data_IF_593305425173
#
_entry.id   IF_593305425173
#
_cell.length_a   1.000
_cell.length_b   1.000
_cell.length_c   1.000
_cell.angle_alpha   90.00
_cell.angle_beta   90.00
_cell.angle_gamma   90.00
#
_symmetry.space_group_name_H-M   'P 1'
#
loop_
_entity.id
_entity.type
_entity.pdbx_description
1 polymer ?
#
# COMPACT_ATOMS: atom_id res chain seq x y z
N UNK A 1 25.96 -70.64 36.89
CA UNK A 1 25.95 -69.54 35.44
C UNK A 1 24.83 -68.81 34.77
N UNK A 2 24.65 -67.43 34.99
CA UNK A 2 23.33 -66.68 34.58
C UNK A 2 22.82 -66.58 35.79
N UNK A 3 22.36 -64.95 36.06
CA UNK A 3 22.70 -63.83 35.63
C UNK A 3 21.48 -62.88 36.42
N UNK A 4 22.00 -61.96 36.47
CA UNK A 4 20.48 -60.81 36.97
C UNK A 4 21.16 -59.30 36.30
N UNK A 5 21.95 -59.71 34.47
CA UNK A 5 22.33 -58.44 33.83
C UNK A 5 21.15 -58.36 33.37
N UNK A 6 20.15 -58.69 32.94
CA UNK A 6 18.80 -58.96 32.13
C UNK A 6 17.77 -57.33 32.97
N UNK A 7 18.07 -57.14 33.75
CA UNK A 7 17.20 -55.77 34.44
C UNK A 7 17.78 -54.39 33.91
N UNK A 8 19.26 -54.29 33.69
CA UNK A 8 19.64 -52.98 33.34
C UNK A 8 18.78 -52.28 31.03
N UNK A 9 18.85 -53.54 30.71
CA UNK A 9 17.99 -53.54 29.31
C UNK A 9 16.73 -52.75 28.94
N UNK A 10 15.89 -52.52 30.04
CA UNK A 10 14.87 -52.38 30.02
C UNK A 10 13.81 -50.51 29.87
N UNK A 11 15.30 -49.77 31.28
CA UNK A 11 14.93 -48.63 30.95
C UNK A 11 15.82 -47.95 30.29
N UNK A 12 16.48 -48.13 28.97
CA UNK A 12 17.12 -47.05 27.76
C UNK A 12 16.21 -46.54 26.78
N UNK A 13 14.48 -47.31 26.65
CA UNK A 13 14.15 -47.09 25.73
C UNK A 13 13.43 -46.03 25.96
N UNK A 14 13.05 -45.26 27.47
CA UNK A 14 12.20 -44.87 27.75
C UNK A 14 12.20 -43.07 27.48
N UNK A 15 13.79 -42.82 27.53
CA UNK A 15 14.07 -41.41 27.68
C UNK A 15 14.45 -40.73 26.12
N UNK A 16 13.83 -41.75 25.19
CA UNK A 16 13.66 -41.58 23.69
C UNK A 16 12.63 -40.46 23.35
N UNK A 17 11.71 -40.63 24.01
CA UNK A 17 10.29 -40.17 23.88
C UNK A 17 10.16 -38.92 24.70
N UNK A 18 11.14 -38.20 25.05
CA UNK A 18 10.58 -36.63 25.26
C UNK A 18 11.00 -35.79 24.18
N UNK A 19 10.19 -35.60 23.27
CA UNK A 19 10.65 -35.17 21.44
C UNK A 19 11.84 -33.70 22.28
N UNK A 20 12.40 -33.88 20.72
CA UNK A 20 13.31 -32.40 20.59
C UNK A 20 12.89 -30.94 20.89
N UNK A 21 11.45 -30.69 20.51
CA UNK A 21 10.94 -29.60 21.38
C UNK A 21 11.30 -28.94 22.73
N UNK A 22 11.82 -29.49 23.95
CA UNK A 22 12.22 -28.82 24.89
C UNK A 22 13.51 -28.71 24.98
N UNK A 23 14.48 -28.55 23.98
CA UNK A 23 15.76 -28.08 24.45
C UNK A 23 16.42 -27.66 23.31
N UNK A 24 15.59 -27.21 21.77
CA UNK A 24 15.96 -26.54 20.79
C UNK A 24 14.99 -25.03 20.65
N UNK A 25 15.56 -23.77 21.29
CA UNK A 25 14.39 -22.75 20.52
C UNK A 25 13.81 -22.38 19.03
N UNK A 26 12.77 -22.03 19.47
CA UNK A 26 12.06 -21.76 17.98
C UNK A 26 12.59 -20.20 17.52
N UNK A 27 13.44 -20.55 16.02
CA UNK A 27 14.13 -19.45 15.45
C UNK A 27 12.53 -18.74 14.74
N UNK A 28 12.53 -17.35 14.96
CA UNK A 28 11.25 -16.82 14.70
C UNK A 28 12.31 -15.34 14.12
N UNK A 29 11.74 -14.93 12.64
CA UNK A 29 12.25 -14.11 11.82
C UNK A 29 11.01 -12.72 12.21
N UNK A 30 11.24 -11.80 13.29
CA UNK A 30 10.34 -10.55 13.01
C UNK A 30 10.58 -9.41 12.28
N UNK A 31 9.76 -9.51 11.15
CA UNK A 31 9.83 -8.12 9.67
C UNK A 31 9.97 -6.87 11.32
N UNK A 32 11.17 -6.00 10.66
CA UNK A 32 11.05 -4.35 11.55
C UNK A 32 11.03 -3.64 10.87
N UNK A 33 10.20 -2.86 11.04
CA UNK A 33 9.59 -1.40 10.29
C UNK A 33 10.14 -0.83 10.59
N UNK A 34 10.93 0.29 10.41
CA UNK A 34 11.36 1.26 10.00
C UNK A 34 11.03 2.95 9.69
N UNK A 35 10.94 3.93 10.09
CA UNK A 35 10.83 5.23 9.58
C UNK A 35 12.09 5.11 8.34
N UNK A 36 11.94 5.03 6.74
CA UNK A 36 12.61 5.30 6.13
C UNK A 36 13.45 6.48 5.82
N UNK A 37 12.43 8.12 6.55
CA UNK A 37 12.36 9.32 5.96
C UNK A 37 12.52 10.00 7.43
N UNK A 38 14.23 10.43 7.21
CA UNK A 38 14.68 10.73 8.44
C UNK A 38 14.24 12.55 8.64
N UNK A 39 13.60 12.85 7.71
CA UNK A 39 12.94 14.13 7.82
C UNK A 39 11.39 13.83 8.19
N UNK A 40 10.95 13.48 8.31
CA UNK A 40 9.43 13.22 8.53
C UNK A 40 9.39 12.44 9.93
N UNK A 41 10.33 13.00 11.12
CA UNK A 41 10.51 12.68 12.49
C UNK A 41 9.12 12.44 13.50
N UNK A 42 8.53 14.03 13.23
CA UNK A 42 7.54 14.33 14.21
C UNK A 42 6.36 14.49 13.72
N UNK A 43 5.21 14.04 14.12
CA UNK A 43 4.10 13.61 13.09
C UNK A 43 3.05 14.03 14.20
N UNK A 44 1.86 14.61 13.68
CA UNK A 44 0.82 14.59 14.43
C UNK A 44 -0.23 13.97 13.80
N UNK A 45 -1.34 13.25 14.40
CA UNK A 45 -2.13 12.61 14.01
C UNK A 45 -3.55 13.75 14.47
N UNK A 46 -4.60 13.67 13.29
CA UNK A 46 -5.88 13.70 13.04
C UNK A 46 -7.14 12.64 13.30
N UNK A 47 -7.53 13.28 14.08
CA UNK A 47 -9.16 12.25 14.19
C UNK A 47 -9.46 11.75 12.83
N UNK A 48 -10.04 10.70 12.65
CA UNK A 48 -10.10 10.03 11.25
C UNK A 48 -11.71 10.74 10.73
N UNK A 49 -11.76 10.66 9.60
CA UNK A 49 -12.85 11.02 8.92
C UNK A 49 -14.02 9.80 8.47
N UNK A 50 -15.01 9.60 9.00
CA UNK A 50 -16.12 8.75 8.97
C UNK A 50 -16.75 8.88 7.09
N UNK A 51 -16.44 8.14 6.41
CA UNK A 51 -16.88 7.71 4.84
C UNK A 51 -16.98 6.44 4.80
N UNK A 52 -17.37 5.35 5.96
CA UNK A 52 -17.99 4.44 5.73
C UNK A 52 -19.92 4.36 5.80
N UNK A 53 -20.29 3.45 5.82
CA UNK A 53 -21.71 3.52 5.81
C UNK A 53 -22.57 3.19 7.02
N UNK A 54 -21.18 3.03 7.64
CA UNK A 54 -21.98 3.00 9.08
C UNK A 54 -21.85 4.20 10.32
N UNK A 55 -22.65 4.58 10.61
CA UNK A 55 -22.80 5.84 11.30
C UNK A 55 -22.08 6.21 12.72
N UNK A 56 -21.67 5.07 13.17
CA UNK A 56 -21.83 5.08 14.80
C UNK A 56 -19.82 4.41 15.17
N UNK A 57 -18.98 4.96 14.15
CA UNK A 57 -17.79 4.67 13.91
C UNK A 57 -17.38 6.24 14.34
N UNK A 58 -16.25 5.84 15.71
CA UNK A 58 -15.45 6.96 16.42
C UNK A 58 -14.47 7.18 15.34
N UNK A 59 -14.02 8.03 15.10
CA UNK A 59 -12.97 8.11 14.09
C UNK A 59 -11.79 8.51 15.20
N UNK A 60 -12.05 9.04 16.45
CA UNK A 60 -10.93 9.35 17.74
C UNK A 60 -10.11 7.57 18.02
N UNK A 61 -10.96 6.73 17.58
CA UNK A 61 -10.83 5.59 18.12
C UNK A 61 -10.20 5.17 17.24
N UNK A 62 -9.98 5.15 15.97
CA UNK A 62 -8.94 4.29 14.63
C UNK A 62 -7.48 5.70 14.96
N UNK A 63 -7.94 7.12 15.60
CA UNK A 63 -7.03 8.01 15.60
C UNK A 63 -6.15 7.34 16.55
N UNK A 64 -6.44 6.71 17.64
CA UNK A 64 -5.74 6.10 19.15
C UNK A 64 -5.19 4.87 18.78
N UNK A 65 -5.70 4.31 17.89
CA UNK A 65 -5.61 2.70 17.34
C UNK A 65 -4.09 3.17 16.42
N UNK A 66 -4.24 4.15 15.65
CA UNK A 66 -2.86 4.08 14.71
C UNK A 66 -1.92 4.81 15.51
N UNK A 67 -2.01 5.78 16.31
CA UNK A 67 -1.26 6.62 17.45
C UNK A 67 -0.28 5.51 18.01
N UNK A 68 -1.11 4.48 18.70
CA UNK A 68 -0.21 3.55 19.71
C UNK A 68 0.15 2.62 18.49
N UNK A 69 0.07 2.40 17.44
CA UNK A 69 0.85 1.93 16.36
C UNK A 69 2.02 2.67 15.85
N UNK A 70 2.03 3.68 15.28
CA UNK A 70 2.67 4.74 14.99
C UNK A 70 4.09 5.00 15.87
N UNK A 71 3.82 4.99 17.18
CA UNK A 71 4.17 5.32 18.31
C UNK A 71 5.12 3.81 18.77
N UNK A 72 4.84 3.02 18.40
CA UNK A 72 6.01 1.72 18.24
C UNK A 72 7.05 1.28 17.41
N UNK A 73 6.57 2.04 16.00
CA UNK A 73 7.70 1.97 15.32
C UNK A 73 8.83 2.95 15.16
N UNK A 74 9.97 2.56 15.15
CA UNK A 74 11.02 3.18 15.72
C UNK A 74 11.37 4.13 14.66
N UNK A 75 11.85 5.41 15.19
CA UNK A 75 12.26 6.87 13.80
C UNK A 75 11.17 7.59 14.21
N UNK A 76 9.95 7.77 14.88
CA UNK A 76 8.64 8.52 14.63
C UNK A 76 8.27 9.13 15.92
N UNK A 77 8.37 10.28 16.37
CA UNK A 77 8.10 11.20 17.55
C UNK A 77 6.29 11.33 17.26
N UNK A 78 5.36 11.11 17.71
CA UNK A 78 4.18 10.87 17.50
C UNK A 78 3.45 12.03 18.68
N UNK A 79 2.86 12.83 18.47
CA UNK A 79 2.02 13.99 18.95
C UNK A 79 0.94 13.39 19.80
N UNK A 80 0.84 13.37 20.81
CA UNK A 80 -0.57 13.29 21.49
C UNK A 80 -2.27 13.56 20.83
N UNK A 81 -3.11 12.97 20.46
CA UNK A 81 -4.53 13.30 19.90
C UNK A 81 -4.66 14.43 20.52
N UNK A 82 -4.83 14.05 21.99
CA UNK A 82 -5.83 15.39 22.93
C UNK A 82 -5.08 16.67 22.25
N UNK A 83 -3.74 16.89 22.15
CA UNK A 83 -3.16 18.47 21.63
C UNK A 83 -3.24 18.75 20.03
N UNK A 84 -3.65 17.78 19.59
CA UNK A 84 -4.11 17.80 17.85
C UNK A 84 -5.84 18.62 17.98
N UNK A 85 -6.52 17.72 18.95
CA UNK A 85 -7.74 18.02 18.61
C UNK A 85 -7.76 19.60 19.49
N UNK A 86 -6.98 19.92 20.37
CA UNK A 86 -7.03 21.05 20.93
C UNK A 86 -6.45 22.42 20.00
N UNK A 87 -5.52 22.05 19.13
CA UNK A 87 -5.30 23.27 18.53
C UNK A 87 -5.80 22.85 16.89
N UNK A 88 -6.73 21.96 16.42
CA UNK A 88 -7.87 21.92 15.70
C UNK A 88 -8.97 23.03 15.94
N UNK A 89 -9.67 22.57 17.25
CA UNK A 89 -10.36 23.61 17.88
C UNK A 89 -10.34 25.18 18.47
N UNK A 90 -9.08 25.24 19.26
CA UNK A 90 -8.43 26.58 19.01
C UNK A 90 -8.78 27.12 17.87
N UNK A 91 -7.74 26.67 16.85
CA UNK A 91 -7.37 27.39 15.54
C UNK A 91 -8.67 27.16 14.48
N UNK A 92 -10.07 26.87 14.96
CA UNK A 92 -10.87 26.15 14.02
C UNK A 92 -10.46 26.18 12.39
N UNK A 93 -9.62 24.76 12.37
CA UNK A 93 -9.27 24.42 11.04
C UNK A 93 -9.93 23.62 10.85
N UNK A 94 -10.38 23.20 9.13
CA UNK A 94 -10.90 22.26 8.60
C UNK A 94 -9.79 21.10 7.38
N UNK A 95 -9.70 20.25 8.16
CA UNK A 95 -8.84 19.46 7.32
C UNK A 95 -9.44 18.79 5.96
N UNK A 96 -10.20 19.69 5.66
CA UNK A 96 -11.28 19.15 4.08
C UNK A 96 -9.66 19.85 2.70
N UNK A 97 -8.76 20.13 3.21
CA UNK A 97 -7.71 20.81 2.62
C UNK A 97 -6.53 20.78 2.94
N UNK A 98 -5.81 20.27 2.06
CA UNK A 98 -4.20 19.94 2.06
C UNK A 98 -3.69 21.51 2.90
N UNK A 99 -3.82 22.86 2.26
CA UNK A 99 -3.65 23.78 2.44
C UNK A 99 -3.82 24.18 4.24
N UNK A 100 -4.82 23.79 4.92
CA UNK A 100 -5.33 23.46 6.41
C UNK A 100 -4.63 22.80 6.90
N UNK A 101 -4.29 21.37 6.56
CA UNK A 101 -3.57 20.59 7.11
C UNK A 101 -2.10 20.68 7.08
N UNK A 102 -1.47 21.10 6.18
CA UNK A 102 -0.15 22.54 6.53
C UNK A 102 -0.46 23.16 7.16
N UNK A 103 -1.33 23.98 7.50
CA UNK A 103 -1.32 24.78 8.70
C UNK A 103 -1.18 24.32 10.08
N UNK A 104 -2.03 23.32 10.72
CA UNK A 104 -1.70 22.83 11.17
C UNK A 104 -0.71 21.74 11.81
N UNK A 105 0.21 21.34 10.47
CA UNK A 105 1.29 20.80 10.71
C UNK A 105 2.58 22.10 11.67
N UNK A 106 1.83 23.51 10.94
CA UNK A 106 3.08 24.63 11.00
C UNK A 106 2.96 25.39 12.64
N UNK A 107 1.66 25.16 12.96
CA UNK A 107 1.03 25.05 14.25
C UNK A 107 1.83 24.90 15.43
N UNK A 108 1.45 23.40 15.41
CA UNK A 108 2.01 22.26 16.19
C UNK A 108 3.98 22.16 16.26
N UNK A 109 4.00 22.52 15.00
CA UNK A 109 5.79 22.28 14.65
C UNK A 109 6.16 21.37 14.70
N UNK A 110 5.16 20.23 14.00
CA UNK A 110 5.61 18.72 13.64
C UNK A 110 5.72 18.88 12.07
N UNK A 111 6.60 17.69 11.07
CA UNK A 111 6.96 17.63 10.29
C UNK A 111 6.27 17.79 8.94
N UNK A 112 4.90 16.21 9.89
CA UNK A 112 4.03 16.19 9.12
C UNK A 112 2.55 15.90 9.62
N UNK A 113 1.21 15.90 9.25
CA UNK A 113 -0.28 15.59 9.86
C UNK A 113 -0.25 14.53 8.70
N UNK A 114 -1.28 13.82 9.56
CA UNK A 114 -1.86 12.27 9.19
C UNK A 114 -3.15 12.68 9.16
N UNK A 115 -3.78 12.88 8.16
CA UNK A 115 -4.95 13.16 8.01
C UNK A 115 -5.17 11.19 7.44
N UNK A 116 -7.23 10.71 8.31
CA UNK A 116 -6.91 9.21 7.74
C UNK A 116 -9.11 9.80 7.36
N UNK A 117 -9.31 8.50 7.12
CA UNK A 117 -10.68 8.57 6.31
C UNK A 117 -11.00 7.02 6.59
N UNK A 118 -11.85 6.45 7.51
CA UNK A 118 -12.71 5.49 7.55
C UNK A 118 -13.25 5.34 6.20
N UNK A 119 -12.78 4.11 5.62
CA UNK A 119 -13.67 4.34 3.81
C UNK A 119 -15.15 2.84 3.92
N UNK A 120 -14.68 2.20 4.65
CA UNK A 120 -15.28 0.56 4.91
C UNK A 120 -15.40 -0.22 6.29
N UNK A 121 -16.48 0.26 7.22
CA UNK A 121 -16.09 -0.53 7.70
C UNK A 121 -17.37 -1.69 8.92
N UNK A 122 -17.06 -2.74 8.90
CA UNK A 122 -18.10 -3.87 9.77
C UNK A 122 -17.15 -4.70 10.75
N UNK A 123 -18.02 -4.40 11.75
CA UNK A 123 -17.41 -4.76 12.92
C UNK A 123 -18.18 -6.32 13.04
N UNK A 124 -18.80 -6.66 12.36
CA UNK A 124 -19.18 -7.98 12.71
C UNK A 124 -18.62 -8.99 11.75
N UNK A 125 -18.41 -10.57 12.57
CA UNK A 125 -18.14 -11.51 11.36
C UNK A 125 -18.71 -11.87 10.38
N UNK A 126 -17.61 -11.36 9.37
CA UNK A 126 -16.37 -11.52 9.05
C UNK A 126 -16.01 -10.04 8.94
N UNK A 127 -15.19 -9.47 9.67
CA UNK A 127 -15.14 -8.34 10.28
C UNK A 127 -13.98 -7.30 8.70
N UNK A 128 -14.71 -6.03 8.81
CA UNK A 128 -13.98 -5.44 7.61
C UNK A 128 -13.38 -4.13 7.95
N UNK A 129 -12.52 -3.21 7.46
CA UNK A 129 -11.93 -2.12 7.70
C UNK A 129 -11.18 -1.68 6.89
N UNK A 130 -11.38 -0.46 5.63
CA UNK A 130 -11.37 0.17 4.58
C UNK A 130 -10.61 1.54 5.18
N UNK A 131 -9.41 1.62 5.39
CA UNK A 131 -8.92 2.99 5.33
C UNK A 131 -8.10 3.46 4.63
N UNK A 132 -8.22 4.76 4.57
CA UNK A 132 -7.31 6.11 3.67
C UNK A 132 -6.41 6.66 4.65
N UNK A 133 -5.48 6.72 4.23
CA UNK A 133 -4.88 7.58 5.25
C UNK A 133 -3.67 8.24 4.13
N UNK A 134 -3.47 9.83 4.26
CA UNK A 134 -2.77 11.43 3.56
C UNK A 134 -1.89 11.68 4.77
N UNK A 135 -0.44 11.81 4.16
CA UNK A 135 0.45 12.63 5.13
C UNK A 135 0.52 14.30 4.27
N UNK A 136 0.02 14.86 5.34
CA UNK A 136 0.26 16.20 4.64
C UNK A 136 1.89 16.72 5.59
N UNK A 137 2.92 17.48 4.74
CA UNK A 137 4.08 17.68 5.13
C UNK A 137 4.00 19.68 5.19
N UNK A 138 4.57 20.14 6.72
CA UNK A 138 4.46 21.66 6.83
C UNK A 138 5.62 21.81 6.11
N UNK A 139 6.52 21.80 5.31
CA UNK A 139 6.97 22.26 4.70
C UNK A 139 6.63 21.99 2.71
N UNK A 140 6.22 22.91 2.22
CA UNK A 140 5.99 22.96 0.91
C UNK A 140 6.45 22.58 -0.37
N UNK A 141 7.59 22.72 0.35
CA UNK A 141 8.91 21.89 -1.01
C UNK A 141 9.06 20.29 -1.03
N UNK A 142 8.11 19.40 -0.09
CA UNK A 142 8.21 18.16 -0.29
C UNK A 142 7.46 17.51 -1.33
N UNK A 143 7.75 17.08 -1.85
CA UNK A 143 6.95 15.71 -3.28
C UNK A 143 6.54 14.76 -2.74
N UNK A 144 5.76 14.21 -3.59
CA UNK A 144 4.86 12.88 -3.39
C UNK A 144 6.01 12.16 -3.76
N UNK A 145 6.34 11.05 -2.31
CA UNK A 145 7.15 9.56 -2.41
C UNK A 145 6.64 8.80 -2.83
N UNK A 146 6.68 8.17 -3.83
CA UNK A 146 5.67 7.17 -4.88
C UNK A 146 6.07 5.64 -3.91
N UNK A 147 5.28 4.69 -4.00
CA UNK A 147 5.99 3.59 -4.26
C UNK A 147 6.92 3.02 -4.55
N UNK A 148 7.29 2.27 -4.17
CA UNK A 148 8.95 1.26 -4.62
C UNK A 148 10.34 2.56 -4.26
N UNK A 149 9.92 3.66 -3.72
CA UNK A 149 11.31 4.99 -3.36
C UNK A 149 11.83 4.38 -2.15
N UNK A 150 13.43 4.20 -2.16
CA UNK A 150 14.37 3.64 -1.45
C UNK A 150 14.29 2.29 -1.04
N UNK A 151 13.58 1.29 -1.85
CA UNK A 151 13.94 -0.27 -2.06
C UNK A 151 14.99 -0.15 -2.94
N UNK A 152 15.61 -1.15 -2.59
CA UNK A 152 17.07 -1.46 -2.71
C UNK A 152 17.53 -2.03 -4.43
N UNK A 153 16.74 -1.34 -5.59
CA UNK A 153 17.11 -1.51 -6.73
C UNK A 153 17.90 -1.64 -7.42
N UNK A 154 18.34 -2.15 -8.55
CA UNK A 154 19.96 -2.61 -9.05
C UNK A 154 21.22 -3.17 -7.50
N UNK A 155 20.43 -3.48 -7.00
CA UNK A 155 20.90 -4.58 -5.84
C UNK A 155 20.76 -5.66 -5.83
N UNK A 156 21.79 -7.01 -5.02
CA UNK A 156 21.35 -8.32 -5.30
C UNK A 156 20.43 -8.66 -4.05
N UNK A 157 19.99 -7.42 -3.30
CA UNK A 157 18.77 -7.65 -2.08
C UNK A 157 17.39 -7.56 -3.05
N UNK A 158 17.76 -6.91 -4.37
CA UNK A 158 16.26 -6.79 -5.52
C UNK A 158 15.46 -7.93 -5.33
N UNK A 159 16.03 -8.95 -5.18
CA UNK A 159 15.38 -10.53 -5.45
C UNK A 159 14.40 -10.82 -4.29
N UNK A 160 14.83 -10.30 -2.83
CA UNK A 160 14.21 -10.34 -2.17
C UNK A 160 12.64 -9.45 -1.87
N UNK A 161 12.61 -8.49 -2.90
CA UNK A 161 11.28 -7.63 -2.78
C UNK A 161 10.26 -8.65 -2.82
N UNK A 162 9.17 -8.24 -2.18
CA UNK A 162 7.79 -9.39 -2.67
C UNK A 162 7.23 -8.93 -4.31
N UNK A 163 7.14 -9.20 -4.96
CA UNK A 163 6.52 -9.24 -5.97
C UNK A 163 5.44 -8.44 -6.14
N UNK A 164 4.46 -8.44 -5.10
CA UNK A 164 3.54 -7.16 -5.14
C UNK A 164 3.78 -5.94 -4.68
N UNK A 165 4.99 -5.55 -4.06
CA UNK A 165 5.66 -4.73 -4.31
C UNK A 165 6.54 -3.78 -5.68
N UNK A 166 7.04 -5.07 -5.97
CA UNK A 166 7.55 -4.52 -7.51
C UNK A 166 6.15 -4.16 -8.59
N UNK A 167 5.51 -4.73 -8.53
CA UNK A 167 4.02 -4.55 -9.28
C UNK A 167 3.65 -3.12 -9.31
N UNK A 168 3.34 -2.46 -7.66
CA UNK A 168 3.14 -1.24 -7.19
C UNK A 168 4.12 -0.41 -7.55
N UNK A 169 5.36 -0.44 -7.20
CA UNK A 169 6.52 0.64 -7.72
C UNK A 169 6.51 0.85 -9.70
N UNK A 170 6.43 -0.14 -10.26
CA UNK A 170 6.18 -0.30 -11.98
C UNK A 170 4.90 0.40 -11.84
N UNK A 171 3.56 0.40 -11.30
CA UNK A 171 2.78 1.08 -11.41
C UNK A 171 2.90 2.76 -11.45
N UNK A 172 3.31 2.74 -10.05
CA UNK A 172 3.52 4.43 -9.41
C UNK A 172 4.09 4.71 -10.26
N UNK A 173 5.32 4.08 -11.17
CA UNK A 173 6.18 4.60 -12.35
C UNK A 173 5.81 5.37 -13.53
N UNK A 174 5.29 4.27 -13.74
CA UNK A 174 3.98 4.16 -14.72
C UNK A 174 2.73 5.64 -15.05
N UNK A 175 1.99 5.68 -14.07
CA UNK A 175 1.78 6.77 -13.89
C UNK A 175 2.04 8.08 -13.63
N UNK A 176 3.23 8.43 -13.22
CA UNK A 176 3.64 9.24 -13.08
C UNK A 176 4.19 9.77 -14.53
N UNK A 177 4.91 8.83 -15.33
CA UNK A 177 4.96 8.80 -17.12
C UNK A 177 3.66 9.88 -17.26
N UNK A 178 2.81 8.62 -17.77
CA UNK A 178 1.64 8.89 -18.01
C UNK A 178 1.24 10.38 -17.59
N UNK A 179 1.12 11.04 -16.44
CA UNK A 179 0.67 12.20 -16.08
C UNK A 179 1.81 13.72 -16.57
N UNK A 180 2.85 13.24 -17.19
CA UNK A 180 3.50 14.55 -18.08
C UNK A 180 3.26 14.17 -19.46
N UNK A 181 2.69 13.19 -19.94
CA UNK A 181 1.79 13.14 -21.30
C UNK A 181 0.80 13.05 -21.44
N UNK A 182 -0.46 12.89 -20.75
CA UNK A 182 -1.83 13.89 -20.19
C UNK A 182 -1.77 14.50 -20.98
N UNK A 183 -2.80 15.21 -21.92
CA UNK A 183 -3.04 16.25 -22.72
C UNK A 183 -3.77 17.03 -21.30
N UNK A 184 -3.29 18.18 -21.68
CA UNK A 184 -3.95 19.41 -20.90
C UNK A 184 -5.33 19.99 -21.45
N UNK A 185 -6.01 19.28 -21.14
CA UNK A 185 -7.63 19.68 -22.00
C UNK A 185 -8.02 20.76 -21.51
N UNK A 186 -7.54 21.85 -20.59
CA UNK A 186 -8.09 23.08 -19.73
C UNK A 186 -9.18 24.04 -20.83
N UNK A 187 -8.03 24.05 -21.38
CA UNK A 187 -8.83 24.94 -22.88
C UNK A 187 -9.91 24.92 -23.73
N UNK A 188 -10.51 23.23 -23.85
CA UNK A 188 -11.37 23.01 -25.05
C UNK A 188 -12.24 22.01 -24.55
N UNK A 189 -12.16 21.85 -23.36
CA UNK A 189 -13.37 21.08 -22.05
C UNK A 189 -15.10 22.37 -21.99
N UNK A 190 -15.84 22.15 -22.62
CA UNK A 190 -17.33 22.25 -22.40
C UNK A 190 -17.39 22.35 -20.65
N UNK A 191 -17.56 23.50 -20.58
CA UNK A 191 -18.15 23.74 -18.69
C UNK A 191 -19.37 22.46 -18.83
N UNK A 192 -19.57 21.94 -17.63
CA UNK A 192 -20.33 21.05 -17.23
C UNK A 192 -21.54 21.55 -16.67
N UNK A 193 -22.64 21.08 -17.74
CA UNK A 193 -23.87 22.31 -17.17
C UNK A 193 -24.40 22.48 -15.77
N UNK A 194 -24.75 22.74 -15.52
CA UNK A 194 -24.91 23.14 -13.77
C UNK A 194 -25.65 22.46 -13.41
N UNK A 195 -25.32 21.68 -12.07
CA UNK A 195 -26.41 20.99 -11.50
C UNK A 195 -27.82 20.99 -11.42
N UNK A 196 -28.77 20.51 -11.50
CA UNK A 196 -30.02 20.88 -11.82
C UNK A 196 -30.14 21.72 -10.58
N UNK A 197 -31.02 22.64 -10.37
CA UNK A 197 -31.81 23.26 -9.35
C UNK A 197 -32.92 22.14 -8.59
N UNK A 198 -32.35 22.13 -6.92
CA UNK A 198 -33.54 21.84 -6.73
C UNK A 198 -34.78 22.35 -7.02
N UNK A 199 -36.29 22.32 -7.82
CA UNK A 199 -37.42 22.34 -7.80
C UNK A 199 -37.74 22.91 -6.47
N UNK A 200 -37.51 24.77 -6.70
CA UNK A 200 -37.84 25.41 -5.30
C UNK A 200 -40.02 25.35 -5.79
N UNK A 201 -40.54 24.41 -4.73
CA UNK A 201 -41.72 24.68 -4.81
C UNK A 201 -42.01 25.83 -4.03
N UNK A 202 -42.69 26.83 -5.18
CA UNK A 202 -43.17 28.05 -4.94
C UNK A 202 -43.82 28.96 -6.31
N UNK A 203 -44.75 27.98 -6.77
CA UNK A 203 -45.67 28.92 -6.91
C UNK A 203 -47.16 28.31 -6.87
N UNK A 204 -48.34 28.66 -6.08
CA UNK A 204 -49.64 28.35 -6.32
C UNK A 204 -50.68 28.29 -5.16
N UNK A 205 -50.42 29.30 -4.74
CA UNK A 205 -52.18 29.33 -4.42
C UNK A 205 -53.06 29.58 -5.75
N UNK A 206 -54.05 28.69 -5.69
CA UNK A 206 -55.21 28.07 -6.61
C UNK A 206 -55.84 26.88 -6.43
N UNK A 207 -57.09 26.43 -5.91
CA UNK A 207 -57.81 25.72 -6.21
C UNK A 207 -57.74 25.08 -7.20
N UNK A 208 -58.47 23.50 -7.11
CA UNK A 208 -59.11 22.79 -8.33
C UNK A 208 -58.57 21.63 -8.29
N UNK A 209 -59.76 20.35 -7.70
CA UNK A 209 -59.92 19.00 -7.62
C UNK A 209 -59.55 18.23 -9.34
N UNK A 210 -58.87 17.53 -9.62
CA UNK A 210 -59.32 16.03 -10.32
C UNK A 210 -58.26 15.21 -10.07
N UNK A 211 -58.62 14.02 -9.59
CA UNK A 211 -58.87 12.21 -9.60
C UNK A 211 -57.68 12.12 -10.48
N UNK A 212 -56.48 11.16 -9.90
CA UNK A 212 -56.34 9.96 -10.85
C UNK A 212 -55.52 10.23 -11.85
N UNK A 213 -54.12 9.99 -12.39
CA UNK A 213 -53.59 9.05 -12.66
C UNK A 213 -52.36 8.53 -12.55
N UNK A 214 -52.03 7.58 -13.17
CA UNK A 214 -50.76 6.16 -12.80
C UNK A 214 -49.38 7.05 -12.15
N UNK A 215 -48.64 6.53 -11.31
CA UNK A 215 -47.21 6.78 -11.18
C UNK A 215 -46.97 6.29 -12.42
N UNK A 216 -45.87 7.31 -13.45
CA UNK A 216 -44.87 6.77 -14.01
C UNK A 216 -43.59 6.74 -13.79
N UNK A 217 -42.62 5.85 -13.44
CA UNK A 217 -41.40 6.11 -13.33
C UNK A 217 -40.42 6.42 -14.00
N UNK A 218 -40.19 7.52 -14.31
CA UNK A 218 -39.25 8.07 -15.64
C UNK A 218 -38.26 7.37 -16.38
N UNK A 219 -37.72 5.98 -15.76
CA UNK A 219 -36.50 5.15 -15.11
C UNK A 219 -36.84 3.73 -15.84
N UNK A 220 -38.24 4.02 -16.10
CA UNK A 220 -38.16 2.44 -16.56
C UNK A 220 -38.29 1.96 -17.87
N UNK A 221 -37.93 2.85 -18.54
CA UNK A 221 -38.19 2.83 -20.38
C UNK A 221 -36.75 2.95 -20.90
N UNK A 222 -35.60 2.99 -19.99
CA UNK A 222 -34.60 3.48 -20.74
C UNK A 222 -33.66 1.68 -20.33
N UNK A 223 -34.07 0.60 -21.05
CA UNK A 223 -33.04 -0.31 -21.67
C UNK A 223 -31.83 -0.03 -22.55
N UNK A 224 -30.41 0.59 -21.79
CA UNK A 224 -29.56 0.57 -22.85
C UNK A 224 -29.40 -0.95 -23.22
N UNK A 225 -29.57 -0.30 -24.83
CA UNK A 225 -29.66 -1.08 -26.36
C UNK A 225 -28.09 -1.24 -26.13
N UNK A 226 -27.31 -2.31 -25.88
CA UNK A 226 -26.21 -3.01 -26.30
C UNK A 226 -26.38 -3.08 -27.58
N UNK A 227 -26.22 -1.80 -28.51
CA UNK A 227 -26.16 -2.18 -29.95
C UNK A 227 -24.22 -2.97 -30.07
N UNK A 228 -24.47 -4.46 -30.18
CA UNK A 228 -22.88 -4.89 -30.76
C UNK A 228 -23.41 -4.31 -32.23
N UNK A 229 -21.71 -3.57 -32.16
CA UNK A 229 -21.26 -3.69 -33.31
C UNK A 229 -20.56 -4.44 -33.89
N UNK A 230 -21.13 -5.04 -34.80
CA UNK A 230 -20.61 -6.67 -35.69
C UNK A 230 -19.69 -5.55 -36.82
N UNK A 231 -17.89 -5.64 -36.77
CA UNK A 231 -17.55 -5.10 -37.56
C UNK A 231 -16.91 -6.45 -38.37
N UNK A 232 -17.75 -6.40 -39.60
CA UNK A 232 -16.94 -7.26 -40.42
C UNK A 232 -15.57 -7.53 -41.22
N UNK A 233 -14.51 -8.28 -40.98
CA UNK A 233 -14.13 -8.51 -41.80
C UNK A 233 -13.82 -9.09 -42.62
N UNK A 234 -13.37 -8.62 -43.84
CA UNK A 234 -13.08 -9.15 -45.30
C UNK A 234 -12.13 -10.16 -45.06
N UNK A 235 -12.91 -11.22 -45.78
CA UNK A 235 -12.04 -12.92 -46.23
C UNK A 235 -10.55 -13.33 -46.48
N UNK A 236 -9.98 -14.05 -46.43
CA UNK A 236 -10.03 -15.41 -46.85
C UNK A 236 -8.23 -15.12 -47.50
N UNK A 237 -7.09 -16.07 -46.81
CA UNK A 237 -6.41 -16.82 -47.55
C UNK A 237 -5.90 -17.97 -46.40
N UNK A 238 -6.37 -19.08 -46.21
CA UNK A 238 -5.71 -20.24 -45.37
C UNK A 238 -4.80 -20.94 -45.93
N UNK A 239 -3.87 -21.72 -45.18
CA UNK A 239 -2.72 -22.81 -45.24
C UNK A 239 -2.49 -23.11 -44.26
N UNK A 240 -3.06 -24.13 -43.40
CA UNK A 240 -2.42 -24.80 -42.46
C UNK A 240 -2.31 -26.54 -43.27
N UNK A 241 -1.62 -27.51 -42.86
CA UNK A 241 -1.00 -27.90 -41.92
C UNK A 241 0.41 -28.77 -42.19
N UNK A 242 1.72 -28.82 -41.03
CA UNK A 242 2.41 -29.75 -41.09
C UNK A 242 2.98 -31.42 -41.78
N UNK A 243 3.55 -32.08 -41.58
CA UNK A 243 5.11 -32.30 -40.05
C UNK A 243 6.38 -32.23 -40.13
N UNK A 244 6.55 -32.48 -39.29
CA UNK A 244 8.53 -32.89 -38.46
C UNK A 244 8.78 -33.85 -39.64
N UNK A 245 10.29 -34.18 -39.44
CA UNK A 245 10.76 -35.21 -38.65
C UNK A 245 12.53 -34.73 -38.76
N UNK A 246 13.57 -34.85 -37.70
CA UNK A 246 15.18 -35.34 -37.84
C UNK A 246 16.28 -34.30 -38.62
N UNK A 247 16.90 -33.75 -38.46
CA UNK A 247 18.17 -34.59 -37.90
C UNK A 247 19.48 -33.86 -37.18
N UNK A 248 20.09 -35.09 -35.76
CA UNK A 248 21.76 -34.93 -35.19
C UNK A 248 22.46 -35.15 -35.63
N UNK A 249 23.27 -33.88 -35.77
CA UNK A 249 24.56 -34.98 -35.52
C UNK A 249 25.96 -33.75 -35.05
N UNK A 250 26.65 -34.04 -34.09
CA UNK A 250 27.48 -33.30 -33.20
C UNK A 250 29.20 -33.38 -34.37
N UNK A 251 29.91 -32.62 -33.74
CA UNK A 251 31.50 -33.22 -33.16
C UNK A 251 32.26 -31.44 -33.95
N UNK A 252 32.90 -30.96 -33.62
CA UNK A 252 34.77 -30.83 -33.34
C UNK A 252 35.05 -29.73 -34.37
N UNK A 253 35.25 -28.57 -33.12
CA UNK A 253 36.97 -28.62 -32.93
C UNK A 253 37.79 -27.50 -33.64
N UNK A 254 38.16 -26.34 -32.94
CA UNK A 254 39.51 -25.12 -33.72
C UNK A 254 39.51 -24.47 -33.91
N UNK A 255 39.83 -23.31 -32.67
CA UNK A 255 40.87 -22.24 -33.19
C UNK A 255 41.87 -22.44 -33.82
N UNK A 256 42.78 -21.56 -34.36
CA UNK A 256 43.02 -20.21 -34.04
C UNK A 256 43.52 -19.09 -35.14
N UNK A 257 43.86 -18.06 -34.68
CA UNK A 257 44.36 -16.78 -35.02
C UNK A 257 44.25 -16.03 -36.05
N UNK A 258 43.80 -14.87 -36.52
CA UNK A 258 44.68 -13.33 -36.50
C UNK A 258 45.51 -13.26 -37.83
N UNK A 259 46.04 -12.45 -39.17
CA UNK A 259 45.37 -11.20 -38.66
C UNK A 259 45.03 -9.98 -39.50
N UNK A 260 44.71 -8.41 -39.08
CA UNK A 260 45.26 -7.34 -39.73
C UNK A 260 44.53 -6.60 -40.77
N UNK A 261 43.54 -5.69 -40.43
CA UNK A 261 43.40 -4.17 -40.20
C UNK A 261 43.01 -3.77 -41.60
N UNK A 262 42.32 -2.78 -42.31
CA UNK A 262 41.94 -1.73 -41.67
C UNK A 262 40.55 -1.03 -42.35
N UNK A 263 39.46 -0.89 -41.80
CA UNK A 263 39.22 1.02 -41.58
C UNK A 263 37.69 0.79 -41.02
N UNK A 264 37.56 1.33 -39.99
CA UNK A 264 36.63 2.34 -39.33
C UNK A 264 35.73 3.26 -40.28
N UNK A 265 34.39 2.91 -40.38
CA UNK A 265 33.62 4.13 -40.66
C UNK A 265 32.82 3.65 -39.46
N UNK A 266 32.85 4.75 -38.14
CA UNK A 266 32.37 4.83 -37.18
C UNK A 266 30.38 4.80 -37.47
N UNK A 267 29.96 4.25 -37.00
CA UNK A 267 28.15 4.37 -36.59
C UNK A 267 28.11 5.08 -35.30
N UNK A 268 28.22 6.15 -35.02
CA UNK A 268 27.82 6.72 -33.33
C UNK A 268 26.44 6.18 -32.88
N UNK A 269 27.02 5.56 -31.85
CA UNK A 269 25.80 5.50 -31.27
C UNK A 269 24.51 6.53 -31.27
N UNK A 270 23.11 6.12 -31.57
CA UNK A 270 22.03 7.04 -31.76
C UNK A 270 21.96 7.45 -30.20
N UNK A 271 22.41 8.13 -29.52
CA UNK A 271 22.27 8.97 -28.55
C UNK A 271 20.58 9.19 -28.23
N UNK A 272 19.54 8.46 -27.78
CA UNK A 272 18.33 8.29 -27.85
C UNK A 272 17.76 9.16 -26.40
N UNK A 273 18.37 9.82 -25.98
CA UNK A 273 18.53 11.12 -24.72
C UNK A 273 17.91 12.34 -24.77
N UNK A 274 17.69 12.32 -26.23
CA UNK A 274 17.26 13.61 -26.92
C UNK A 274 15.24 13.99 -27.02
N UNK A 275 14.60 12.76 -26.72
CA UNK A 275 13.42 12.70 -26.55
C UNK A 275 12.40 12.34 -25.58
N UNK A 276 12.61 12.67 -24.66
CA UNK A 276 11.85 12.68 -23.44
C UNK A 276 11.36 13.91 -22.48
N UNK A 277 10.53 14.42 -22.44
CA UNK A 277 9.79 15.66 -21.31
C UNK A 277 10.96 16.02 -20.05
N UNK A 278 11.49 17.44 -20.18
CA UNK A 278 12.06 17.63 -19.04
C UNK A 278 11.92 17.17 -17.95
N UNK A 279 10.17 16.67 -17.43
CA UNK A 279 10.11 16.10 -15.75
C UNK A 279 9.61 15.03 -16.08
N UNK A 280 10.41 14.30 -17.14
CA UNK A 280 10.41 12.24 -17.50
C UNK A 280 11.01 11.92 -16.18
N UNK A 281 9.97 11.05 -15.67
CA UNK A 281 10.69 10.17 -14.41
C UNK A 281 11.45 8.91 -14.70
N UNK A 282 13.37 9.02 -14.68
CA UNK A 282 14.04 8.20 -14.59
C UNK A 282 13.54 6.62 -14.41
N UNK A 283 14.15 5.99 -14.93
CA UNK A 283 13.96 4.33 -14.43
C UNK A 283 14.20 4.19 -12.81
N UNK A 284 15.57 4.67 -12.66
CA UNK A 284 16.39 4.72 -11.36
C UNK A 284 15.79 5.70 -10.66
N UNK A 285 14.81 5.82 -10.58
CA UNK A 285 14.24 7.70 -10.06
C UNK A 285 13.80 7.03 -8.75
N UNK A 286 13.75 6.03 -8.08
CA UNK A 286 13.51 5.49 -6.84
C UNK A 286 14.46 5.24 -5.95
N UNK A 287 15.87 5.11 -6.58
CA UNK A 287 17.01 5.43 -5.87
C UNK A 287 16.95 6.90 -5.41
N UNK A 288 17.07 7.40 -3.71
CA UNK A 288 17.26 8.97 -3.27
C UNK A 288 18.48 9.49 -4.18
N UNK A 289 18.96 10.43 -5.24
CA UNK A 289 20.16 10.66 -5.50
C UNK A 289 20.88 11.37 -4.62
N UNK A 290 22.43 10.99 -4.57
CA UNK A 290 23.46 11.48 -3.88
C UNK A 290 23.10 12.70 -3.02
N UNK A 291 24.07 12.98 -2.22
CA UNK A 291 23.49 14.32 -1.60
C UNK A 291 24.40 15.31 -2.33
N UNK A 292 23.92 16.66 -2.56
CA UNK A 292 24.42 17.57 -3.65
C UNK A 292 24.73 18.35 -2.69
N UNK A 293 26.16 19.65 -3.20
CA UNK A 293 26.10 20.14 -2.66
C UNK A 293 25.86 22.15 -2.47
N UNK A 294 24.67 22.36 -3.20
CA UNK A 294 23.35 23.10 -3.26
C UNK A 294 22.02 22.77 -3.25
N UNK A 295 21.25 22.92 -2.44
CA UNK A 295 20.21 22.72 -2.43
C UNK A 295 18.91 22.77 -3.69
N UNK A 296 17.83 21.92 -3.89
CA UNK A 296 17.34 21.92 -4.95
C UNK A 296 16.52 22.98 -4.86
N UNK A 297 15.84 23.63 -6.04
CA UNK A 297 15.06 24.59 -5.94
C UNK A 297 13.15 24.15 -5.45
N UNK A 298 12.63 25.40 -4.76
CA UNK A 298 11.73 25.49 -3.69
C UNK A 298 10.53 24.87 -4.96
N UNK A 299 10.08 23.68 -5.21
CA UNK A 299 8.84 24.16 -6.25
C UNK A 299 7.80 23.39 -5.28
N UNK A 300 6.86 24.20 -4.88
CA UNK A 300 5.55 24.26 -4.08
C UNK A 300 4.84 23.04 -4.55
N UNK A 301 4.48 21.84 -3.49
CA UNK A 301 3.35 20.81 -3.90
C UNK A 301 2.67 20.96 -2.58
N UNK A 302 1.32 20.94 -3.42
CA UNK A 302 0.31 21.36 -2.41
C UNK A 302 -0.61 19.24 -1.99
N UNK A 303 -0.40 18.77 -2.73
CA UNK A 303 -0.98 16.87 -2.75
C UNK A 303 0.11 16.82 -0.73
N UNK A 304 -0.86 15.42 -1.03
CA UNK A 304 -0.18 14.83 0.21
C UNK A 304 1.13 14.06 0.06
N UNK A 305 2.21 13.81 0.92
CA UNK A 305 3.67 13.58 0.66
C UNK A 305 3.74 12.04 0.52
N UNK A 306 2.62 11.43 1.35
CA UNK A 306 2.40 9.70 1.08
C UNK A 306 0.74 9.13 1.32
N UNK A 307 0.27 8.47 0.50
CA UNK A 307 -0.95 8.27 0.53
C UNK A 307 -1.03 6.92 0.36
N UNK A 308 -1.91 6.07 1.31
CA UNK A 308 -2.01 4.53 1.46
C UNK A 308 -3.43 4.68 1.45
N UNK A 309 -4.35 3.31 0.70
CA UNK A 309 -5.31 2.97 0.48
C UNK A 309 -5.64 1.71 0.59
N UNK A 310 -6.75 1.03 1.65
CA UNK A 310 -6.50 -0.54 1.68
C UNK A 310 -7.74 -0.94 2.51
N UNK A 311 -8.39 -1.77 1.75
CA UNK A 311 -9.33 -2.40 2.65
C UNK A 311 -8.68 -3.91 3.06
N UNK A 312 -9.13 -4.15 4.55
CA UNK A 312 -8.80 -5.08 5.13
C UNK A 312 -9.91 -6.14 5.68
N UNK A 313 -9.93 -7.44 5.34
CA UNK A 313 -10.92 -8.41 5.58
C UNK A 313 -10.08 -9.69 6.31
N UNK A 314 -11.17 -9.91 7.64
CA UNK A 314 -10.72 -10.69 8.40
C UNK A 314 -11.35 -12.34 7.20
N UNK A 315 -12.01 -12.19 6.24
CA UNK A 315 -11.70 -13.47 5.34
C UNK A 315 -10.58 -13.97 4.62
N UNK A 316 -9.43 -12.98 4.67
CA UNK A 316 -7.96 -13.05 3.58
C UNK A 316 -7.62 -13.83 3.94
N UNK A 317 -6.58 -14.94 4.02
CA UNK A 317 -5.79 -15.92 4.47
C UNK A 317 -4.54 -15.08 4.95
N UNK A 318 -3.88 -13.72 3.85
CA UNK A 318 -3.29 -13.34 3.76
C UNK A 318 -2.35 -12.70 5.08
N UNK A 319 -4.52 -11.78 5.13
CA UNK A 319 -4.39 -11.01 5.97
C UNK A 319 -4.73 -11.85 7.62
N UNK A 320 -5.31 -13.09 7.47
CA UNK A 320 -5.18 -13.49 9.13
C UNK A 320 -3.86 -14.39 9.55
N UNK A 321 -2.64 -14.83 8.36
CA UNK A 321 -1.62 -15.13 8.68
C UNK A 321 -0.86 -14.05 9.08
N UNK A 322 -0.91 -12.38 8.71
CA UNK A 322 0.04 -11.84 8.76
C UNK A 322 -0.66 -10.94 10.37
N UNK A 323 -1.74 -11.66 10.66
CA UNK A 323 -2.31 -11.46 12.35
C UNK A 323 -1.93 -12.54 13.37
N UNK A 324 -1.71 -13.56 12.98
CA UNK A 324 -0.96 -14.84 13.58
C UNK A 324 0.05 -14.15 14.02
N UNK A 325 0.88 -13.66 13.23
CA UNK A 325 2.46 -13.30 12.99
C UNK A 325 2.36 -12.43 14.23
N UNK A 326 1.84 -11.35 13.87
CA UNK A 326 1.39 -10.04 15.05
C UNK A 326 0.93 -10.36 16.18
N UNK A 327 0.06 -11.56 16.85
CA UNK A 327 -0.19 -11.83 17.66
C UNK A 327 0.91 -12.71 18.57
N UNK A 328 1.56 -13.76 17.82
CA UNK A 328 2.10 -14.28 18.21
C UNK A 328 3.74 -13.25 19.16
N UNK A 329 4.53 -11.80 17.93
CA UNK A 329 5.10 -10.79 18.53
C UNK A 329 4.80 -10.24 19.95
N UNK A 330 3.53 -10.42 19.74
CA UNK A 330 3.17 -9.35 20.73
C UNK A 330 2.93 -9.57 21.79
N UNK A 331 2.73 -10.92 22.50
CA UNK A 331 3.19 -12.10 23.66
C UNK A 331 1.95 -11.44 24.65
N UNK A 332 0.74 -11.76 23.56
CA UNK A 332 -0.31 -10.88 24.23
C UNK A 332 -1.25 -11.89 25.44
N UNK A 333 -0.87 -12.09 26.42
CA UNK A 333 -1.41 -12.98 27.57
C UNK A 333 -3.03 -13.53 27.60
N UNK A 334 -3.66 -12.85 26.29
CA UNK A 334 -5.36 -12.69 26.54
C UNK A 334 -5.63 -14.32 26.67
N UNK A 335 -6.90 -14.55 26.50
CA UNK A 335 -7.78 -15.62 26.11
C UNK A 335 -8.12 -15.43 24.91
N UNK A 336 -7.87 -16.53 24.49
CA UNK A 336 -8.38 -16.30 22.80
C UNK A 336 -7.73 -16.78 21.91
N UNK A 337 -5.99 -16.74 21.99
CA UNK A 337 -5.22 -16.95 20.91
C UNK A 337 -6.04 -15.14 19.83
N UNK A 338 -5.02 -15.41 18.27
CA UNK A 338 -4.98 -14.67 17.38
C UNK A 338 -6.53 -14.14 16.91
N UNK A 339 -7.24 -15.72 17.07
CA UNK A 339 -8.76 -15.47 16.73
C UNK A 339 -9.72 -14.91 17.21
N UNK A 340 -9.08 -14.14 18.52
CA UNK A 340 -9.65 -13.20 19.53
C UNK A 340 -9.62 -12.12 18.87
N UNK A 341 -9.02 -11.55 18.25
CA UNK A 341 -8.92 -9.96 17.64
C UNK A 341 -9.71 -10.31 16.37
N UNK A 342 -10.03 -11.06 16.18
CA UNK A 342 -11.51 -10.99 14.67
C UNK A 342 -12.64 -10.60 15.50
N UNK A 343 -12.74 -11.07 16.69
CA UNK A 343 -14.05 -10.66 17.35
C UNK A 343 -14.33 -9.77 18.29
N UNK A 344 -13.06 -8.75 18.81
CA UNK A 344 -13.05 -7.39 19.33
C UNK A 344 -13.03 -6.27 18.07
N UNK A 345 -13.37 -6.22 17.97
CA UNK A 345 -13.55 -4.55 16.91
C UNK A 345 -12.27 -3.75 17.34
N UNK A 346 -11.86 -3.14 18.38
CA UNK A 346 -10.91 -2.54 18.76
C UNK A 346 -9.43 -3.12 18.88
N UNK A 347 -9.15 -4.94 18.52
CA UNK A 347 -8.33 -5.48 18.49
C UNK A 347 -8.05 -5.66 16.97
N UNK A 348 -9.23 -5.56 16.28
CA UNK A 348 -9.28 -5.88 14.89
C UNK A 348 -8.79 -4.58 14.48
N UNK A 349 -9.62 -3.36 14.66
CA UNK A 349 -8.99 -1.99 14.30
C UNK A 349 -7.26 -1.61 14.12
N UNK A 350 -6.71 -1.74 15.66
CA UNK A 350 -5.59 -1.57 16.21
C UNK A 350 -4.82 -2.67 14.88
N UNK A 351 -5.05 -3.84 14.48
CA UNK A 351 -4.04 -4.75 13.58
C UNK A 351 -4.51 -4.45 12.39
N UNK A 352 -5.41 -3.62 11.79
CA UNK A 352 -5.74 -2.88 10.82
C UNK A 352 -4.70 -1.30 10.06
N UNK A 353 -4.64 -1.05 11.56
CA UNK A 353 -3.82 0.17 11.53
C UNK A 353 -2.60 -0.49 11.66
N UNK A 354 -1.76 -1.46 12.19
CA UNK A 354 -0.61 -1.93 11.79
C UNK A 354 -0.73 -2.52 10.45
N UNK A 355 -0.70 -3.16 9.72
CA UNK A 355 -0.99 -3.89 8.66
C UNK A 355 -0.69 -2.08 7.84
N UNK A 356 -1.58 -1.19 8.14
CA UNK A 356 -1.95 -0.55 7.32
C UNK A 356 -0.07 0.42 7.26
N UNK A 357 0.09 0.84 8.53
CA UNK A 357 1.02 1.34 8.75
C UNK A 357 2.67 0.67 7.96
N UNK A 358 2.65 -0.89 8.63
CA UNK A 358 3.46 -1.76 7.59
C UNK A 358 3.27 -1.58 6.55
N UNK A 359 2.63 -2.25 5.72
CA UNK A 359 2.26 -1.60 3.81
C UNK A 359 2.87 -0.55 3.88
N UNK A 360 2.13 0.61 4.19
CA UNK A 360 2.59 2.05 3.70
C UNK A 360 4.35 2.02 3.91
N UNK A 361 4.74 1.54 4.65
CA UNK A 361 6.52 1.91 5.17
C UNK A 361 7.20 1.34 4.12
N UNK A 362 6.91 -0.36 3.85
CA UNK A 362 7.27 -1.15 3.55
C UNK A 362 7.44 -0.77 2.16
N UNK A 363 6.81 -0.80 1.58
CA UNK A 363 6.32 0.06 -0.21
C UNK A 363 7.65 1.21 -0.09
N UNK A 364 8.16 1.98 1.02
CA UNK A 364 8.78 2.87 0.47
C UNK A 364 10.18 2.73 1.26
N UNK A 365 10.53 1.45 1.16
CA UNK A 365 12.05 0.75 1.91
C UNK A 365 12.05 0.87 3.04
N UNK A 366 10.69 0.81 4.12
CA UNK A 366 11.22 1.05 6.05
C UNK A 366 11.12 -0.31 6.16
N UNK A 367 11.11 -1.56 5.33
CA UNK A 367 11.31 -2.90 5.22
C UNK A 367 12.66 -3.35 5.83
N UNK A 368 13.27 -3.75 6.30
CA UNK A 368 14.69 -3.81 6.64
C UNK A 368 15.06 -5.08 6.93
N UNK A 369 16.32 -5.88 7.46
CA UNK A 369 17.05 -6.94 7.53
C UNK A 369 15.88 -7.41 8.77
N UNK A 370 14.80 -8.61 8.80
CA UNK A 370 14.17 -9.15 10.17
C UNK A 370 15.03 -9.44 11.31
N UNK A 371 14.60 -8.87 12.26
CA UNK A 371 14.90 -9.54 13.59
C UNK A 371 14.98 -10.87 14.25
N UNK A 372 15.94 -11.48 14.29
CA UNK A 372 15.90 -12.82 14.72
C UNK A 372 15.37 -12.77 16.52
N UNK A 373 14.46 -13.68 16.33
CA UNK A 373 13.90 -14.49 18.00
C UNK A 373 14.12 -15.05 18.46
N UNK A 374 14.50 -15.89 19.24
CA UNK A 374 14.85 -16.85 19.68
C UNK A 374 13.83 -17.09 21.07
N UNK A 375 12.68 -17.90 20.75
CA UNK A 375 11.64 -18.42 22.13
C UNK A 375 12.11 -19.62 22.32
N UNK A 376 11.75 -19.62 23.93
CA UNK A 376 11.55 -21.14 24.49
C UNK A 376 10.42 -21.21 24.36
N UNK A 377 9.71 -22.98 24.13
CA UNK A 377 8.50 -23.00 24.48
C UNK A 377 8.19 -23.30 26.27
N UNK A 378 6.59 -22.67 26.31
CA UNK A 378 6.40 -22.34 27.12
C UNK A 378 5.69 -23.88 28.29
N UNK A 379 5.80 -24.67 27.55
CA UNK A 379 5.65 -25.82 28.22
C UNK A 379 6.79 -26.16 29.69
N UNK A 380 6.65 -26.15 30.45
CA UNK A 380 7.04 -26.02 31.77
C UNK A 380 6.56 -27.03 32.52
#
# INVERSE_FOLDING_TARGET
>A
MRGPLLKILVCLPLVGLTGCSLVLPEISHKPVIRNPFPQLSRIAIAPFFNHSDESTVDGRDFAMAYFSELQMTPGFEVVPIGVVEEAIIANQINLSGAGEARRLAQLLGVDAVVVGAVTDYSPYYPPRCGLRVEWYTANPGYHEIPAGYGLPWNTPAEEYIPDGLVYESQMALARAQMATQAPDCDSGCQTLPAPPRPFSENSGTGNGASKADRRRNPFADDAIKLTQATEELPPGQLLEPTPATSDSTETDDSSPKIPTSESIVASEPIDTTDTLPPNWPCEDCFVPPSPQASRPPCVPYHGPVLKHTRVYSGTDPDFTQALQNYAYFREDARFGGWESYLQRSDDFVRFCCHMHISEMLSARGGSRKTQVVWRWPENR
#
